data_IF_002783986738
#
_entry.id   IF_002783986738
#
_cell.length_a   1.000
_cell.length_b   1.000
_cell.length_c   1.000
_cell.angle_alpha   90.00
_cell.angle_beta   90.00
_cell.angle_gamma   90.00
#
_symmetry.space_group_name_H-M   'P 1'
#
loop_
_entity.id
_entity.type
_entity.pdbx_description
1 polymer ?
2 non-polymer ?
3 non-polymer ?
4 water ?
#
# COMPACT_ATOMS: atom_id res chain seq x y z
N UNK A 2 21.41 12.97 -11.05
CA UNK A 2 21.63 11.59 -10.67
C UNK A 2 20.28 10.95 -10.35
N UNK A 3 20.07 9.75 -10.88
CA UNK A 3 18.81 9.02 -10.70
C UNK A 3 19.04 7.70 -9.98
N UNK A 4 18.19 7.44 -9.00
CA UNK A 4 18.21 6.19 -8.25
C UNK A 4 16.96 5.42 -8.58
N UNK A 5 17.13 4.19 -9.07
CA UNK A 5 15.99 3.33 -9.36
C UNK A 5 15.92 2.24 -8.29
N UNK A 6 14.88 2.33 -7.45
CA UNK A 6 14.60 1.33 -6.41
C UNK A 6 13.78 0.22 -7.04
N UNK A 7 14.42 -0.92 -7.23
CA UNK A 7 13.81 -2.04 -7.96
C UNK A 7 13.24 -2.99 -6.93
N UNK A 8 11.92 -2.93 -6.77
CA UNK A 8 11.24 -3.68 -5.73
C UNK A 8 10.40 -4.80 -6.31
N UNK A 9 11.00 -5.58 -7.21
CA UNK A 9 10.36 -6.82 -7.64
C UNK A 9 10.72 -7.86 -6.60
N UNK A 10 9.71 -8.56 -6.02
CA UNK A 10 9.93 -9.45 -4.89
C UNK A 10 10.64 -10.76 -5.24
N UNK A 11 10.65 -11.13 -6.52
CA UNK A 11 11.39 -12.30 -6.98
C UNK A 11 12.27 -11.91 -8.15
N UNK A 12 13.09 -10.87 -7.94
CA UNK A 12 13.91 -10.28 -8.99
C UNK A 12 14.70 -11.29 -9.85
N UNK A 13 15.35 -12.25 -9.19
CA UNK A 13 16.17 -13.26 -9.87
C UNK A 13 15.39 -14.09 -10.91
N UNK A 14 14.09 -14.19 -10.71
CA UNK A 14 13.21 -14.95 -11.60
C UNK A 14 12.54 -14.07 -12.66
N UNK A 15 12.34 -12.79 -12.35
CA UNK A 15 11.65 -11.85 -13.24
C UNK A 15 12.10 -11.95 -14.71
N UNK A 16 11.14 -12.01 -15.62
CA UNK A 16 11.46 -11.97 -17.06
C UNK A 16 11.42 -10.55 -17.64
N UNK A 17 10.79 -9.63 -16.91
CA UNK A 17 10.63 -8.26 -17.40
C UNK A 17 11.79 -7.35 -17.02
N UNK A 18 12.26 -7.49 -15.77
CA UNK A 18 13.27 -6.58 -15.22
C UNK A 18 14.64 -6.55 -15.91
N UNK A 19 15.14 -7.71 -16.41
CA UNK A 19 16.37 -7.59 -17.18
C UNK A 19 16.27 -6.63 -18.38
N UNK A 20 15.08 -6.51 -18.98
CA UNK A 20 14.89 -5.60 -20.12
C UNK A 20 15.15 -4.15 -19.68
N UNK A 21 14.62 -3.82 -18.51
CA UNK A 21 14.71 -2.46 -17.97
C UNK A 21 16.14 -2.15 -17.49
N UNK A 22 16.76 -3.13 -16.85
CA UNK A 22 18.13 -2.96 -16.39
C UNK A 22 19.00 -2.73 -17.62
N UNK A 23 18.84 -3.57 -18.64
CA UNK A 23 19.66 -3.44 -19.85
C UNK A 23 19.48 -2.08 -20.51
N UNK A 24 18.28 -1.50 -20.38
CA UNK A 24 17.93 -0.26 -21.06
C UNK A 24 18.66 0.97 -20.49
N UNK A 25 19.03 0.91 -19.21
CA UNK A 25 19.72 2.01 -18.57
C UNK A 25 21.18 1.68 -18.21
N UNK A 26 21.65 0.53 -18.67
CA UNK A 26 23.02 0.07 -18.36
C UNK A 26 24.11 1.03 -18.79
N UNK A 27 23.83 1.84 -19.81
CA UNK A 27 24.84 2.73 -20.37
C UNK A 27 24.83 4.15 -19.79
N UNK A 28 23.84 4.46 -18.95
CA UNK A 28 23.79 5.78 -18.32
C UNK A 28 24.47 5.74 -16.95
N UNK A 29 25.66 6.32 -16.85
CA UNK A 29 26.45 6.22 -15.62
C UNK A 29 25.85 7.02 -14.45
N UNK A 30 24.96 7.96 -14.74
CA UNK A 30 24.29 8.73 -13.68
C UNK A 30 23.02 8.04 -13.13
N UNK A 31 22.65 6.91 -13.73
CA UNK A 31 21.52 6.09 -13.26
C UNK A 31 22.01 4.91 -12.43
N UNK A 32 21.48 4.77 -11.21
CA UNK A 32 21.86 3.69 -10.29
C UNK A 32 20.72 2.68 -10.20
N UNK A 33 20.99 1.46 -10.66
CA UNK A 33 20.03 0.36 -10.58
C UNK A 33 20.19 -0.32 -9.21
N UNK A 34 19.18 -0.15 -8.35
CA UNK A 34 19.30 -0.56 -6.95
C UNK A 34 18.24 -1.56 -6.54
N UNK A 35 18.53 -2.86 -6.68
CA UNK A 35 17.58 -3.85 -6.17
C UNK A 35 17.34 -3.74 -4.67
N UNK A 36 16.07 -3.79 -4.30
CA UNK A 36 15.69 -3.82 -2.91
C UNK A 36 15.79 -5.25 -2.40
N UNK A 37 16.67 -5.45 -1.42
CA UNK A 37 16.85 -6.79 -0.83
C UNK A 37 16.14 -6.89 0.51
N UNK A 38 15.78 -8.11 0.89
CA UNK A 38 14.97 -8.35 2.09
C UNK A 38 15.68 -7.82 3.33
N UNK A 39 17.01 -7.81 3.31
CA UNK A 39 17.78 -7.34 4.47
C UNK A 39 18.45 -5.99 4.23
N UNK A 40 17.72 -5.05 3.59
CA UNK A 40 18.26 -3.71 3.36
C UNK A 40 18.67 -3.01 4.65
N UNK A 41 19.62 -2.09 4.51
CA UNK A 41 20.15 -1.35 5.66
C UNK A 41 19.68 0.09 5.57
N UNK A 42 19.05 0.60 6.62
CA UNK A 42 18.42 1.92 6.54
C UNK A 42 19.42 3.02 6.20
N UNK A 43 20.55 3.03 6.91
CA UNK A 43 21.61 4.03 6.68
C UNK A 43 22.12 4.05 5.23
N UNK A 44 22.38 2.88 4.66
CA UNK A 44 22.81 2.78 3.26
C UNK A 44 21.73 3.26 2.30
N UNK A 45 20.47 2.88 2.55
CA UNK A 45 19.35 3.35 1.74
C UNK A 45 19.19 4.87 1.82
N UNK A 46 19.29 5.41 3.05
CA UNK A 46 19.21 6.87 3.22
C UNK A 46 20.35 7.56 2.50
N UNK A 47 21.54 6.97 2.58
CA UNK A 47 22.70 7.51 1.88
C UNK A 47 22.45 7.61 0.38
N UNK A 48 21.90 6.55 -0.21
CA UNK A 48 21.61 6.55 -1.65
C UNK A 48 20.58 7.63 -2.01
N UNK A 49 19.55 7.76 -1.20
CA UNK A 49 18.56 8.83 -1.44
C UNK A 49 19.20 10.21 -1.45
N UNK A 50 20.05 10.47 -0.47
CA UNK A 50 20.68 11.78 -0.34
C UNK A 50 21.54 12.12 -1.54
N UNK A 51 22.09 11.08 -2.19
CA UNK A 51 23.05 11.24 -3.28
C UNK A 51 22.36 11.37 -4.64
N UNK A 52 21.03 11.25 -4.68
CA UNK A 52 20.31 11.27 -5.95
C UNK A 52 19.25 12.34 -6.01
N UNK A 53 18.94 12.81 -7.23
CA UNK A 53 18.00 13.90 -7.47
C UNK A 53 16.63 13.39 -7.91
N UNK A 54 16.61 12.30 -8.65
CA UNK A 54 15.36 11.71 -9.08
C UNK A 54 15.31 10.28 -8.56
N UNK A 55 14.24 9.96 -7.85
CA UNK A 55 14.08 8.68 -7.20
C UNK A 55 12.90 8.00 -7.88
N UNK A 56 13.15 6.85 -8.47
CA UNK A 56 12.11 6.11 -9.16
C UNK A 56 11.83 4.81 -8.41
N UNK A 57 10.57 4.58 -8.09
CA UNK A 57 10.22 3.31 -7.47
C UNK A 57 9.63 2.43 -8.55
N UNK A 58 10.24 1.27 -8.72
CA UNK A 58 9.94 0.36 -9.83
C UNK A 58 9.44 -0.98 -9.27
N UNK A 59 8.17 -1.28 -9.52
CA UNK A 59 7.56 -2.46 -8.90
C UNK A 59 6.36 -3.00 -9.68
N UNK A 60 6.02 -4.28 -9.46
CA UNK A 60 4.78 -4.83 -10.00
C UNK A 60 3.59 -4.50 -9.10
N UNK A 61 2.44 -4.33 -9.72
CA UNK A 61 1.23 -4.00 -8.96
C UNK A 61 0.68 -5.31 -8.35
N UNK A 62 0.62 -5.36 -7.03
CA UNK A 62 0.11 -6.55 -6.32
C UNK A 62 -1.12 -6.08 -5.56
N UNK A 63 -2.29 -6.65 -5.88
CA UNK A 63 -3.56 -6.16 -5.29
C UNK A 63 -3.63 -4.62 -5.21
N UNK A 64 -3.44 -3.99 -6.37
CA UNK A 64 -3.63 -2.55 -6.57
C UNK A 64 -2.66 -1.67 -5.76
N UNK A 65 -1.55 -2.26 -5.30
CA UNK A 65 -0.55 -1.49 -4.54
C UNK A 65 0.84 -2.07 -4.68
N UNK A 66 1.84 -1.41 -4.10
CA UNK A 66 3.20 -1.90 -4.10
C UNK A 66 3.36 -3.21 -3.29
N UNK A 67 4.33 -4.06 -3.67
CA UNK A 67 4.68 -5.26 -2.91
C UNK A 67 5.10 -4.89 -1.48
N UNK A 68 4.95 -5.85 -0.58
CA UNK A 68 5.23 -5.63 0.83
C UNK A 68 6.67 -5.18 1.11
N UNK A 69 7.65 -5.70 0.37
CA UNK A 69 9.05 -5.27 0.63
C UNK A 69 9.23 -3.78 0.36
N UNK A 70 8.58 -3.24 -0.67
CA UNK A 70 8.67 -1.79 -0.89
C UNK A 70 7.98 -1.01 0.23
N UNK A 71 6.84 -1.52 0.71
CA UNK A 71 6.12 -0.86 1.79
C UNK A 71 6.99 -0.89 3.05
N UNK A 72 7.68 -2.01 3.28
CA UNK A 72 8.60 -2.09 4.43
C UNK A 72 9.72 -1.06 4.33
N UNK A 73 10.25 -0.87 3.13
CA UNK A 73 11.32 0.14 2.90
C UNK A 73 10.78 1.53 3.18
N UNK A 75 8.27 2.28 5.19
CA UNK A 75 7.97 2.35 6.64
C UNK A 75 9.24 2.56 7.49
N UNK A 76 10.37 2.03 7.03
CA UNK A 76 11.57 1.95 7.86
C UNK A 76 12.65 2.96 7.44
N UNK A 77 12.81 3.17 6.14
CA UNK A 77 13.82 4.10 5.62
C UNK A 77 13.29 5.53 5.74
N UNK A 79 11.79 7.67 7.75
CA UNK A 79 11.40 8.01 9.10
C UNK A 79 10.90 9.47 9.17
N UNK A 80 10.19 9.80 10.23
CA UNK A 80 9.81 11.18 10.51
C UNK A 80 11.05 12.06 10.52
N UNK A 81 12.09 11.62 11.24
CA UNK A 81 13.34 12.37 11.42
C UNK A 81 14.03 12.67 10.10
N UNK A 82 13.98 11.73 9.17
CA UNK A 82 14.70 11.85 7.90
C UNK A 82 13.85 12.57 6.84
N UNK A 83 12.65 12.05 6.61
CA UNK A 83 11.80 12.47 5.49
C UNK A 83 10.99 13.73 5.79
N UNK A 84 10.72 13.98 7.08
CA UNK A 84 10.05 15.22 7.52
C UNK A 84 10.84 15.82 8.68
N UNK A 85 10.20 15.99 9.83
CA UNK A 85 10.84 16.51 11.05
C UNK A 85 11.49 17.85 10.80
N UNK A 86 12.76 17.97 11.17
CA UNK A 86 13.51 19.19 10.88
C UNK A 86 14.53 19.03 9.76
N UNK A 87 14.44 17.92 9.02
CA UNK A 87 15.40 17.62 7.96
C UNK A 87 14.81 17.70 6.55
N UNK A 88 13.62 17.12 6.35
CA UNK A 88 12.99 17.04 5.03
C UNK A 88 14.03 16.72 3.97
N UNK A 89 14.67 15.57 4.13
CA UNK A 89 15.84 15.18 3.36
C UNK A 89 15.56 15.14 1.86
N UNK A 90 14.30 14.87 1.52
CA UNK A 90 13.89 14.66 0.12
C UNK A 90 13.41 15.92 -0.58
N UNK A 91 13.41 17.05 0.12
CA UNK A 91 12.83 18.28 -0.44
C UNK A 91 13.46 18.65 -1.78
N UNK A 92 12.65 18.86 -2.81
CA UNK A 92 13.15 19.25 -4.12
C UNK A 92 13.54 18.09 -5.05
N UNK A 93 13.61 16.87 -4.51
CA UNK A 93 13.88 15.69 -5.35
C UNK A 93 12.60 15.33 -6.09
N UNK A 94 12.75 14.60 -7.20
CA UNK A 94 11.61 14.16 -7.99
C UNK A 94 11.32 12.72 -7.61
N UNK A 95 10.04 12.39 -7.52
CA UNK A 95 9.61 11.01 -7.25
C UNK A 95 8.91 10.50 -8.49
N UNK A 96 9.40 9.37 -9.01
CA UNK A 96 8.77 8.71 -10.16
C UNK A 96 8.34 7.30 -9.78
N UNK A 97 7.42 6.76 -10.56
CA UNK A 97 6.88 5.43 -10.33
C UNK A 97 6.87 4.70 -11.65
N UNK A 98 7.54 3.55 -11.72
CA UNK A 98 7.43 2.65 -12.87
C UNK A 98 6.68 1.41 -12.37
N UNK A 99 5.38 1.34 -12.66
CA UNK A 99 4.52 0.29 -12.11
C UNK A 99 4.06 -0.66 -13.21
N UNK A 100 4.32 -1.95 -13.03
CA UNK A 100 3.99 -2.90 -14.07
C UNK A 100 2.77 -3.73 -13.66
N UNK A 101 1.93 -4.06 -14.63
CA UNK A 101 0.73 -4.85 -14.36
C UNK A 101 0.63 -5.96 -15.42
N UNK A 102 0.00 -7.07 -15.06
CA UNK A 102 -0.34 -8.13 -16.01
C UNK A 102 -1.71 -7.90 -16.64
N UNK A 103 -2.38 -6.80 -16.29
CA UNK A 103 -3.68 -6.46 -16.84
C UNK A 103 -3.55 -5.42 -17.95
N UNK A 104 -4.48 -5.47 -18.91
CA UNK A 104 -4.55 -4.46 -19.94
C UNK A 104 -4.75 -3.08 -19.31
N UNK A 105 -4.08 -2.07 -19.86
CA UNK A 105 -4.20 -0.72 -19.34
C UNK A 105 -5.65 -0.23 -19.38
N UNK A 106 -6.42 -0.72 -20.34
CA UNK A 106 -7.80 -0.25 -20.50
C UNK A 106 -8.76 -0.71 -19.40
N UNK A 107 -8.35 -1.63 -18.53
CA UNK A 107 -9.18 -2.05 -17.39
C UNK A 107 -9.22 -0.99 -16.29
N UNK A 108 -8.21 -0.12 -16.27
CA UNK A 108 -8.02 0.85 -15.19
C UNK A 108 -8.63 2.21 -15.53
N UNK A 109 -9.94 2.27 -15.49
CA UNK A 109 -10.67 3.52 -15.72
C UNK A 109 -12.10 3.31 -15.28
N UNK A 110 -12.82 4.42 -15.08
CA UNK A 110 -14.23 4.37 -14.72
C UNK A 110 -15.03 3.58 -15.76
N UNK A 111 -15.92 2.72 -15.30
CA UNK A 111 -16.78 1.97 -16.24
C UNK A 111 -16.14 0.69 -16.76
N UNK A 112 -14.84 0.52 -16.53
CA UNK A 112 -14.16 -0.71 -16.95
C UNK A 112 -14.01 -1.65 -15.77
N UNK A 113 -13.37 -2.80 -15.98
CA UNK A 113 -13.30 -3.85 -14.98
C UNK A 113 -12.80 -3.39 -13.59
N UNK A 114 -11.75 -2.55 -13.58
CA UNK A 114 -11.08 -2.17 -12.33
C UNK A 114 -11.58 -0.86 -11.72
N UNK A 115 -12.43 -0.14 -12.47
CA UNK A 115 -13.12 1.09 -12.03
C UNK A 115 -12.22 2.30 -11.74
N UNK A 116 -10.97 2.06 -11.39
CA UNK A 116 -10.06 3.17 -10.98
C UNK A 116 -8.80 3.23 -11.82
N UNK A 117 -8.38 4.46 -12.12
CA UNK A 117 -7.18 4.66 -12.91
C UNK A 117 -5.90 4.39 -12.09
N UNK A 118 -4.80 4.18 -12.79
CA UNK A 118 -3.52 4.03 -12.10
C UNK A 118 -3.20 5.25 -11.25
N UNK A 119 -3.52 6.43 -11.76
CA UNK A 119 -3.34 7.68 -11.01
C UNK A 119 -4.02 7.61 -9.64
N UNK A 120 -5.28 7.17 -9.63
CA UNK A 120 -6.01 7.06 -8.38
C UNK A 120 -5.42 6.02 -7.44
N UNK A 121 -4.97 4.89 -7.98
CA UNK A 121 -4.39 3.83 -7.16
C UNK A 121 -3.03 4.19 -6.58
N UNK A 123 -2.24 7.05 -5.41
CA UNK A 123 -2.42 8.22 -4.56
C UNK A 123 -1.56 8.22 -3.28
N UNK A 124 -1.39 7.05 -2.61
CA UNK A 124 -0.50 7.15 -1.43
C UNK A 124 0.90 7.65 -1.74
N UNK A 125 1.44 7.37 -2.94
CA UNK A 125 2.78 7.87 -3.30
C UNK A 125 2.75 9.36 -3.60
N UNK A 126 1.66 9.80 -4.22
CA UNK A 126 1.49 11.22 -4.47
C UNK A 126 1.43 11.99 -3.15
N UNK A 127 0.66 11.46 -2.20
CA UNK A 127 0.56 12.08 -0.87
C UNK A 127 1.92 12.09 -0.13
N UNK A 128 2.68 11.01 -0.27
CA UNK A 128 4.04 10.97 0.26
C UNK A 128 4.91 12.09 -0.33
N UNK A 129 4.90 12.18 -1.65
CA UNK A 129 5.66 13.23 -2.33
C UNK A 129 5.25 14.62 -1.86
N UNK A 130 3.94 14.85 -1.73
CA UNK A 130 3.43 16.14 -1.26
C UNK A 130 3.96 16.42 0.16
N UNK A 131 3.89 15.41 1.01
CA UNK A 131 4.28 15.56 2.41
C UNK A 131 5.76 15.85 2.58
N UNK A 132 6.58 15.21 1.77
CA UNK A 132 8.03 15.32 1.87
C UNK A 132 8.61 16.41 0.99
N UNK A 133 7.74 17.19 0.34
CA UNK A 133 8.14 18.32 -0.53
C UNK A 133 8.91 17.89 -1.78
N UNK A 136 6.28 15.24 -7.73
CA UNK A 136 5.73 13.99 -8.24
C UNK A 136 5.64 14.04 -9.76
N UNK A 137 6.32 13.10 -10.40
CA UNK A 137 6.31 12.96 -11.87
C UNK A 137 5.08 12.20 -12.34
N UNK A 138 4.69 12.38 -13.61
CA UNK A 138 3.64 11.52 -14.12
C UNK A 138 4.13 10.08 -13.97
N UNK A 139 3.22 9.16 -13.69
CA UNK A 139 3.53 7.73 -13.50
C UNK A 139 3.84 7.04 -14.82
N UNK A 140 4.86 6.18 -14.84
CA UNK A 140 5.10 5.35 -16.04
C UNK A 140 4.44 3.99 -15.78
N UNK A 141 3.25 3.78 -16.34
CA UNK A 141 2.55 2.49 -16.17
C UNK A 141 2.94 1.55 -17.31
N UNK A 142 3.27 0.31 -16.95
CA UNK A 142 3.78 -0.68 -17.89
C UNK A 142 2.82 -1.86 -17.85
N UNK A 143 1.99 -1.98 -18.89
CA UNK A 143 0.92 -2.98 -18.89
C UNK A 143 1.25 -4.14 -19.84
N UNK A 144 1.39 -5.34 -19.28
CA UNK A 144 1.60 -6.60 -20.05
C UNK A 144 2.86 -6.55 -20.90
N UNK A 145 3.95 -6.07 -20.29
CA UNK A 145 5.17 -5.84 -21.04
C UNK A 145 5.60 -7.03 -21.88
N UNK A 146 5.56 -8.22 -21.28
CA UNK A 146 6.07 -9.42 -21.98
C UNK A 146 5.20 -9.85 -23.15
N UNK A 147 3.95 -9.38 -23.18
CA UNK A 147 3.00 -9.72 -24.24
C UNK A 147 3.09 -8.77 -25.44
N UNK A 148 3.70 -7.61 -25.24
CA UNK A 148 3.75 -6.58 -26.29
C UNK A 148 4.59 -7.05 -27.47
N UNK A 149 4.23 -6.62 -28.67
CA UNK A 149 5.05 -6.88 -29.85
C UNK A 149 6.44 -6.29 -29.63
N UNK A 150 7.47 -6.93 -30.20
CA UNK A 150 8.84 -6.42 -30.08
C UNK A 150 8.96 -4.90 -30.27
N UNK A 151 8.27 -4.35 -31.26
CA UNK A 151 8.34 -2.91 -31.57
C UNK A 151 7.74 -2.03 -30.47
N UNK A 152 6.62 -2.48 -29.90
CA UNK A 152 6.02 -1.79 -28.77
C UNK A 152 6.88 -1.94 -27.52
N UNK A 153 7.50 -3.10 -27.33
CA UNK A 153 8.44 -3.29 -26.21
C UNK A 153 9.56 -2.26 -26.31
N UNK A 154 10.17 -2.17 -27.48
CA UNK A 154 11.24 -1.20 -27.72
C UNK A 154 10.84 0.25 -27.49
N UNK A 155 9.63 0.65 -27.90
CA UNK A 155 9.14 2.02 -27.66
C UNK A 155 8.97 2.34 -26.18
N UNK A 156 8.45 1.37 -25.46
CA UNK A 156 8.22 1.56 -24.03
C UNK A 156 9.58 1.70 -23.32
N UNK A 157 10.57 0.93 -23.79
CA UNK A 157 11.92 1.00 -23.21
C UNK A 157 12.62 2.34 -23.43
N UNK A 158 12.39 2.97 -24.59
CA UNK A 158 12.82 4.35 -24.86
C UNK A 158 12.14 5.37 -23.94
N UNK A 159 10.84 5.21 -23.70
CA UNK A 159 10.12 6.06 -22.76
C UNK A 159 10.72 5.90 -21.36
N UNK A 160 11.07 4.66 -21.02
CA UNK A 160 11.70 4.34 -19.74
C UNK A 160 13.07 5.03 -19.59
N UNK A 161 13.88 4.98 -20.64
CA UNK A 161 15.16 5.69 -20.66
C UNK A 161 15.00 7.19 -20.44
N UNK A 162 14.03 7.80 -21.12
CA UNK A 162 13.71 9.21 -20.94
C UNK A 162 13.24 9.50 -19.52
N UNK A 163 12.40 8.61 -19.01
CA UNK A 163 11.85 8.72 -17.65
C UNK A 163 12.97 8.79 -16.62
N UNK A 164 14.00 7.96 -16.82
CA UNK A 164 15.15 7.89 -15.92
C UNK A 164 16.17 9.01 -16.11
N UNK A 165 16.23 9.62 -17.28
CA UNK A 165 17.36 10.52 -17.58
C UNK A 165 16.99 11.91 -18.10
N UNK A 166 15.84 12.02 -18.76
CA UNK A 166 15.43 13.31 -19.31
C UNK A 166 15.32 14.32 -18.18
N UNK A 167 16.27 15.26 -18.17
CA UNK A 167 16.37 16.24 -17.10
C UNK A 167 15.12 17.11 -17.06
N UNK A 168 14.62 17.49 -18.23
CA UNK A 168 13.43 18.35 -18.41
C UNK A 168 12.46 18.43 -17.23
N UNK B 2 -20.51 -13.84 12.03
CA UNK B 2 -19.16 -14.02 12.55
C UNK B 2 -18.27 -12.92 11.99
N UNK B 3 -17.52 -12.26 12.87
CA UNK B 3 -16.61 -11.18 12.47
C UNK B 3 -15.16 -11.57 12.77
N UNK B 4 -14.31 -11.43 11.76
CA UNK B 4 -12.87 -11.62 11.92
C UNK B 4 -12.22 -10.24 11.86
N UNK B 5 -11.48 -9.88 12.91
CA UNK B 5 -10.69 -8.66 12.88
C UNK B 5 -9.24 -9.02 12.70
N UNK B 6 -8.70 -8.64 11.55
CA UNK B 6 -7.29 -8.86 11.25
C UNK B 6 -6.53 -7.64 11.77
N UNK B 7 -5.76 -7.82 12.84
CA UNK B 7 -5.06 -6.69 13.43
C UNK B 7 -3.61 -6.70 12.99
N UNK B 8 -3.24 -5.69 12.20
CA UNK B 8 -1.94 -5.62 11.55
C UNK B 8 -1.20 -4.37 12.01
N UNK B 9 -0.68 -4.43 13.22
CA UNK B 9 0.18 -3.39 13.75
C UNK B 9 1.53 -4.05 14.02
N UNK B 10 2.61 -3.61 13.34
CA UNK B 10 3.91 -4.27 13.50
C UNK B 10 4.56 -4.05 14.87
N UNK B 11 3.95 -3.20 15.71
CA UNK B 11 4.39 -3.01 17.10
C UNK B 11 3.16 -2.96 18.03
N UNK B 12 2.35 -4.01 17.98
CA UNK B 12 1.05 -4.01 18.66
C UNK B 12 1.15 -3.82 20.18
N UNK B 13 2.15 -4.45 20.78
CA UNK B 13 2.32 -4.38 22.23
C UNK B 13 2.63 -2.96 22.70
N UNK B 14 3.21 -2.14 21.82
CA UNK B 14 3.55 -0.75 22.13
C UNK B 14 2.43 0.24 21.79
N UNK B 15 1.45 -0.21 21.01
CA UNK B 15 0.33 0.63 20.61
C UNK B 15 -0.48 1.06 21.83
N UNK B 16 -0.82 2.34 21.89
CA UNK B 16 -1.62 2.87 23.00
C UNK B 16 -3.08 3.05 22.59
N UNK B 17 -3.31 3.01 21.28
CA UNK B 17 -4.65 3.11 20.74
C UNK B 17 -5.35 1.74 20.82
N UNK B 18 -4.67 0.71 20.34
CA UNK B 18 -5.29 -0.63 20.21
C UNK B 18 -5.89 -1.24 21.48
N UNK B 19 -5.24 -1.06 22.67
CA UNK B 19 -5.81 -1.56 23.94
C UNK B 19 -7.28 -1.17 24.21
N UNK B 20 -7.66 0.08 23.93
CA UNK B 20 -9.03 0.55 24.10
C UNK B 20 -9.95 -0.22 23.16
N UNK B 21 -9.40 -0.62 22.02
CA UNK B 21 -10.20 -1.25 20.99
C UNK B 21 -10.44 -2.73 21.25
N UNK B 22 -9.40 -3.46 21.67
CA UNK B 22 -9.63 -4.85 22.06
C UNK B 22 -10.66 -4.95 23.17
N UNK B 23 -10.51 -4.09 24.18
CA UNK B 23 -11.43 -4.05 25.33
C UNK B 23 -12.90 -3.87 24.92
N UNK B 24 -13.13 -3.10 23.87
CA UNK B 24 -14.47 -2.79 23.37
C UNK B 24 -15.21 -4.00 22.75
N UNK B 25 -14.46 -5.00 22.27
CA UNK B 25 -15.08 -6.17 21.62
C UNK B 25 -14.85 -7.50 22.34
N UNK B 26 -14.08 -7.48 23.43
CA UNK B 26 -13.73 -8.68 24.21
C UNK B 26 -14.91 -9.55 24.63
N UNK B 27 -16.09 -8.94 24.77
CA UNK B 27 -17.26 -9.63 25.26
C UNK B 27 -18.23 -10.11 24.18
N UNK B 28 -17.86 -9.91 22.92
CA UNK B 28 -18.63 -10.40 21.78
C UNK B 28 -18.06 -11.72 21.27
N UNK B 29 -18.73 -12.82 21.61
CA UNK B 29 -18.22 -14.16 21.33
C UNK B 29 -18.18 -14.49 19.83
N UNK B 30 -18.92 -13.74 19.02
CA UNK B 30 -18.91 -13.91 17.57
C UNK B 30 -17.77 -13.17 16.87
N UNK B 31 -17.03 -12.38 17.64
CA UNK B 31 -15.89 -11.62 17.11
C UNK B 31 -14.59 -12.34 17.42
N UNK B 32 -13.82 -12.63 16.37
CA UNK B 32 -12.49 -13.18 16.51
C UNK B 32 -11.48 -12.08 16.32
N UNK B 33 -10.71 -11.82 17.37
CA UNK B 33 -9.68 -10.82 17.33
C UNK B 33 -8.34 -11.48 17.01
N UNK B 34 -7.77 -11.14 15.86
CA UNK B 34 -6.69 -11.93 15.28
C UNK B 34 -5.48 -11.08 14.88
N UNK B 35 -4.52 -10.87 15.80
CA UNK B 35 -3.32 -10.13 15.45
C UNK B 35 -2.36 -10.98 14.65
N UNK B 36 -1.82 -10.41 13.57
CA UNK B 36 -0.87 -11.12 12.69
C UNK B 36 0.53 -11.18 13.27
N UNK B 37 1.21 -12.31 13.06
CA UNK B 37 2.65 -12.42 13.26
C UNK B 37 3.34 -12.33 11.90
N UNK B 38 4.61 -11.93 11.87
CA UNK B 38 5.31 -11.79 10.58
C UNK B 38 5.32 -13.10 9.80
N UNK B 39 5.44 -14.23 10.50
CA UNK B 39 5.44 -15.55 9.87
C UNK B 39 4.09 -16.26 10.03
N UNK B 40 3.01 -15.57 9.68
CA UNK B 40 1.67 -16.14 9.67
C UNK B 40 1.59 -17.32 8.71
N UNK B 41 0.61 -18.19 8.96
CA UNK B 41 0.45 -19.42 8.20
C UNK B 41 -0.69 -19.22 7.19
N UNK B 42 -0.42 -19.37 5.90
CA UNK B 42 -1.39 -19.06 4.84
C UNK B 42 -2.67 -19.88 5.00
N UNK B 43 -2.51 -21.19 5.15
CA UNK B 43 -3.65 -22.10 5.28
C UNK B 43 -4.52 -21.73 6.47
N UNK B 44 -3.89 -21.39 7.60
CA UNK B 44 -4.62 -20.91 8.78
C UNK B 44 -5.38 -19.62 8.47
N UNK B 45 -4.72 -18.66 7.85
CA UNK B 45 -5.38 -17.40 7.47
C UNK B 45 -6.60 -17.65 6.56
N UNK B 46 -6.41 -18.49 5.55
CA UNK B 46 -7.51 -18.83 4.62
C UNK B 46 -8.66 -19.53 5.37
N UNK B 47 -8.33 -20.46 6.26
CA UNK B 47 -9.33 -21.14 7.08
C UNK B 47 -10.18 -20.13 7.87
N UNK B 48 -9.53 -19.15 8.51
CA UNK B 48 -10.24 -18.15 9.30
C UNK B 48 -11.16 -17.29 8.44
N UNK B 49 -10.69 -16.95 7.24
CA UNK B 49 -11.51 -16.15 6.33
C UNK B 49 -12.78 -16.90 5.94
N UNK B 50 -12.64 -18.19 5.69
CA UNK B 50 -13.77 -19.03 5.33
C UNK B 50 -14.81 -19.13 6.43
N UNK B 51 -14.37 -19.02 7.68
CA UNK B 51 -15.26 -19.19 8.83
C UNK B 51 -15.98 -17.92 9.28
N UNK B 52 -15.74 -16.82 8.58
CA UNK B 52 -16.24 -15.53 9.00
C UNK B 52 -16.98 -14.77 7.90
N UNK B 53 -17.90 -13.91 8.32
CA UNK B 53 -18.83 -13.23 7.42
C UNK B 53 -18.42 -11.80 7.15
N UNK B 54 -17.93 -11.13 8.19
CA UNK B 54 -17.42 -9.76 8.07
C UNK B 54 -15.95 -9.83 8.40
N UNK B 55 -15.14 -9.34 7.48
CA UNK B 55 -13.70 -9.29 7.64
C UNK B 55 -13.32 -7.83 7.82
N UNK B 56 -12.70 -7.52 8.94
CA UNK B 56 -12.28 -6.15 9.21
C UNK B 56 -10.76 -6.11 9.25
N UNK B 57 -10.17 -5.19 8.48
CA UNK B 57 -8.74 -4.99 8.50
C UNK B 57 -8.39 -3.78 9.37
N UNK B 58 -7.67 -4.03 10.44
CA UNK B 58 -7.40 -3.02 11.43
C UNK B 58 -5.90 -2.66 11.52
N UNK B 59 -5.58 -1.40 11.26
CA UNK B 59 -4.18 -1.00 11.12
C UNK B 59 -3.94 0.51 11.27
N UNK B 60 -2.70 0.89 11.62
CA UNK B 60 -2.31 2.30 11.57
C UNK B 60 -1.96 2.73 10.15
N UNK B 61 -2.23 3.98 9.84
CA UNK B 61 -1.88 4.54 8.54
C UNK B 61 -0.39 4.88 8.55
N UNK B 62 0.38 4.17 7.71
CA UNK B 62 1.81 4.37 7.61
C UNK B 62 2.09 4.92 6.21
N UNK B 63 2.52 6.17 6.09
CA UNK B 63 2.68 6.84 4.79
C UNK B 63 1.48 6.58 3.86
N UNK B 64 0.29 6.85 4.40
CA UNK B 64 -0.94 6.90 3.59
C UNK B 64 -1.40 5.54 3.11
N UNK B 65 -0.83 4.48 3.69
CA UNK B 65 -1.24 3.12 3.37
C UNK B 65 -1.12 2.17 4.56
N UNK B 66 -1.58 0.93 4.38
CA UNK B 66 -1.43 -0.08 5.43
C UNK B 66 0.05 -0.43 5.60
N UNK B 67 0.44 -0.86 6.80
CA UNK B 67 1.79 -1.35 7.11
C UNK B 67 2.18 -2.54 6.26
N UNK B 68 3.49 -2.74 6.10
CA UNK B 68 4.03 -3.84 5.31
C UNK B 68 3.47 -5.21 5.73
N UNK B 69 3.27 -5.42 7.04
CA UNK B 69 2.73 -6.68 7.56
C UNK B 69 1.39 -7.03 6.89
N UNK B 70 0.49 -6.06 6.81
CA UNK B 70 -0.81 -6.28 6.15
C UNK B 70 -0.64 -6.50 4.66
N UNK B 71 0.27 -5.75 4.03
CA UNK B 71 0.51 -5.93 2.61
C UNK B 71 1.02 -7.35 2.32
N UNK B 72 1.87 -7.87 3.19
CA UNK B 72 2.36 -9.23 3.01
C UNK B 72 1.25 -10.27 3.12
N UNK B 73 0.36 -10.06 4.09
CA UNK B 73 -0.82 -10.91 4.28
C UNK B 73 -1.67 -10.87 3.00
N UNK B 75 -0.78 -10.14 -0.09
CA UNK B 75 -0.07 -10.72 -1.24
C UNK B 75 0.12 -12.24 -1.19
N UNK B 76 0.14 -12.80 0.01
CA UNK B 76 0.37 -14.25 0.19
C UNK B 76 -0.90 -15.06 0.55
N UNK B 77 -1.83 -14.46 1.29
CA UNK B 77 -3.06 -15.16 1.69
C UNK B 77 -4.08 -15.07 0.54
N UNK B 79 -4.41 -15.38 -2.71
CA UNK B 79 -3.87 -15.93 -3.95
C UNK B 79 -4.97 -15.85 -5.01
N UNK B 80 -4.56 -15.89 -6.29
CA UNK B 80 -5.51 -15.93 -7.38
C UNK B 80 -6.45 -17.12 -7.21
N UNK B 81 -5.88 -18.26 -6.82
CA UNK B 81 -6.64 -19.51 -6.70
C UNK B 81 -7.77 -19.41 -5.67
N UNK B 82 -7.49 -18.75 -4.55
CA UNK B 82 -8.39 -18.67 -3.40
C UNK B 82 -9.40 -17.52 -3.53
N UNK B 83 -8.89 -16.34 -3.83
CA UNK B 83 -9.66 -15.09 -3.82
C UNK B 83 -10.42 -14.84 -5.11
N UNK B 84 -9.91 -15.37 -6.22
CA UNK B 84 -10.57 -15.25 -7.53
C UNK B 84 -10.60 -16.61 -8.19
N UNK B 85 -10.01 -16.73 -9.37
CA UNK B 85 -9.93 -18.03 -10.07
C UNK B 85 -11.30 -18.66 -10.26
N UNK B 86 -11.45 -19.87 -9.72
CA UNK B 86 -12.75 -20.57 -9.72
C UNK B 86 -13.18 -20.96 -8.30
N UNK B 87 -12.74 -20.16 -7.32
CA UNK B 87 -13.20 -20.33 -5.95
C UNK B 87 -13.95 -19.10 -5.45
N UNK B 88 -13.39 -17.91 -5.69
CA UNK B 88 -13.96 -16.66 -5.17
C UNK B 88 -14.44 -16.87 -3.73
N UNK B 89 -13.48 -17.24 -2.89
CA UNK B 89 -13.78 -17.68 -1.52
C UNK B 89 -14.43 -16.62 -0.67
N UNK B 90 -14.21 -15.34 -1.03
CA UNK B 90 -14.67 -14.21 -0.24
C UNK B 90 -15.99 -13.61 -0.75
N UNK B 91 -16.52 -14.17 -1.84
CA UNK B 91 -17.71 -13.61 -2.45
C UNK B 91 -18.86 -13.46 -1.42
N UNK B 92 -19.43 -12.27 -1.36
CA UNK B 92 -20.55 -11.99 -0.48
C UNK B 92 -20.19 -11.65 0.96
N UNK B 93 -18.94 -11.86 1.35
CA UNK B 93 -18.48 -11.40 2.66
C UNK B 93 -18.32 -9.89 2.64
N UNK B 94 -18.41 -9.26 3.81
CA UNK B 94 -18.21 -7.82 3.94
C UNK B 94 -16.77 -7.53 4.30
N UNK B 95 -16.21 -6.49 3.68
CA UNK B 95 -14.89 -5.98 4.04
C UNK B 95 -15.03 -4.62 4.69
N UNK B 96 -14.48 -4.52 5.90
CA UNK B 96 -14.39 -3.24 6.60
C UNK B 96 -12.94 -2.84 6.88
N UNK B 97 -12.74 -1.56 7.14
CA UNK B 97 -11.40 -1.03 7.41
C UNK B 97 -11.46 -0.18 8.67
N UNK B 98 -10.61 -0.48 9.67
CA UNK B 98 -10.48 0.40 10.85
C UNK B 98 -9.06 0.94 10.78
N UNK B 99 -8.93 2.18 10.30
CA UNK B 99 -7.63 2.78 10.05
C UNK B 99 -7.40 3.95 10.98
N UNK B 100 -6.26 3.94 11.67
CA UNK B 100 -5.99 4.96 12.68
C UNK B 100 -4.84 5.88 12.25
N UNK B 101 -5.00 7.18 12.49
CA UNK B 101 -3.99 8.15 12.11
C UNK B 101 -3.78 9.12 13.27
N UNK B 102 -2.60 9.73 13.35
CA UNK B 102 -2.36 10.74 14.40
C UNK B 102 -2.96 12.08 14.00
N UNK B 103 -3.10 12.26 12.68
CA UNK B 103 -3.59 13.50 12.06
C UNK B 103 -5.07 13.79 12.34
N UNK B 104 -5.40 15.09 12.36
CA UNK B 104 -6.79 15.53 12.39
C UNK B 104 -7.48 15.06 11.13
N UNK B 105 -8.72 14.56 11.28
CA UNK B 105 -9.50 14.08 10.15
C UNK B 105 -9.75 15.14 9.10
N UNK B 106 -9.82 16.40 9.55
CA UNK B 106 -10.03 17.53 8.65
C UNK B 106 -8.87 17.80 7.70
N UNK B 107 -7.72 17.19 7.94
CA UNK B 107 -6.59 17.32 7.02
C UNK B 107 -6.82 16.55 5.70
N UNK B 108 -7.69 15.53 5.77
CA UNK B 108 -7.87 14.58 4.68
C UNK B 108 -9.04 14.97 3.77
N UNK B 109 -8.83 16.03 3.00
CA UNK B 109 -9.86 16.48 2.04
C UNK B 109 -9.24 17.47 1.08
N UNK B 110 -9.91 17.71 -0.04
CA UNK B 110 -9.39 18.70 -1.01
C UNK B 110 -9.23 20.06 -0.34
N UNK B 111 -8.15 20.77 -0.66
CA UNK B 111 -7.89 22.11 -0.12
C UNK B 111 -7.29 22.09 1.28
N UNK B 112 -7.22 20.92 1.91
CA UNK B 112 -6.61 20.83 3.23
C UNK B 112 -5.23 20.19 3.09
N UNK B 113 -4.49 20.09 4.20
CA UNK B 113 -3.08 19.70 4.16
C UNK B 113 -2.73 18.43 3.38
N UNK B 114 -3.54 17.36 3.50
CA UNK B 114 -3.25 16.10 2.86
C UNK B 114 -3.90 15.93 1.48
N UNK B 115 -4.72 16.91 1.08
CA UNK B 115 -5.37 16.98 -0.24
C UNK B 115 -6.39 15.89 -0.60
N UNK B 116 -6.27 14.72 0.03
CA UNK B 116 -7.02 13.51 -0.37
C UNK B 116 -7.78 12.94 0.82
N UNK B 117 -9.00 12.46 0.56
CA UNK B 117 -9.85 11.90 1.60
C UNK B 117 -9.38 10.48 1.95
N UNK B 118 -9.77 10.01 3.13
CA UNK B 118 -9.50 8.63 3.48
C UNK B 118 -10.06 7.62 2.45
N UNK B 119 -11.27 7.88 1.95
CA UNK B 119 -11.87 7.09 0.85
C UNK B 119 -10.90 6.90 -0.32
N UNK B 120 -10.31 8.01 -0.77
CA UNK B 120 -9.37 7.99 -1.88
C UNK B 120 -8.11 7.22 -1.54
N UNK B 121 -7.60 7.38 -0.32
CA UNK B 121 -6.36 6.69 0.04
C UNK B 121 -6.58 5.19 0.19
N UNK B 123 -8.44 3.34 -1.63
CA UNK B 123 -8.92 2.79 -2.90
C UNK B 123 -8.38 1.38 -3.21
N UNK B 124 -7.10 1.08 -2.90
CA UNK B 124 -6.65 -0.31 -3.17
C UNK B 124 -7.50 -1.39 -2.50
N UNK B 125 -8.01 -1.11 -1.30
CA UNK B 125 -8.88 -2.06 -0.61
C UNK B 125 -10.25 -2.15 -1.25
N UNK B 126 -10.75 -1.01 -1.71
CA UNK B 126 -12.04 -0.96 -2.40
C UNK B 126 -11.95 -1.77 -3.68
N UNK B 127 -10.85 -1.56 -4.41
CA UNK B 127 -10.59 -2.32 -5.65
C UNK B 127 -10.52 -3.82 -5.37
N UNK B 128 -9.87 -4.16 -4.27
CA UNK B 128 -9.83 -5.57 -3.84
C UNK B 128 -11.22 -6.14 -3.58
N UNK B 129 -12.03 -5.42 -2.80
CA UNK B 129 -13.39 -5.88 -2.53
C UNK B 129 -14.18 -6.06 -3.81
N UNK B 130 -14.03 -5.14 -4.76
CA UNK B 130 -14.78 -5.26 -6.03
C UNK B 130 -14.34 -6.51 -6.78
N UNK B 131 -13.02 -6.71 -6.83
CA UNK B 131 -12.44 -7.82 -7.58
C UNK B 131 -12.87 -9.16 -7.02
N UNK B 132 -12.95 -9.22 -5.71
CA UNK B 132 -13.24 -10.49 -5.02
C UNK B 132 -14.70 -10.65 -4.69
N UNK B 133 -15.51 -9.67 -5.15
CA UNK B 133 -16.97 -9.71 -5.00
C UNK B 133 -17.42 -9.63 -3.53
N UNK B 136 -18.08 -3.87 0.23
CA UNK B 136 -17.21 -2.89 0.92
C UNK B 136 -17.98 -1.95 1.83
N UNK B 137 -17.65 -1.97 3.12
CA UNK B 137 -18.32 -1.12 4.11
C UNK B 137 -17.75 0.30 4.06
N UNK B 138 -18.50 1.29 4.58
CA UNK B 138 -17.87 2.58 4.79
C UNK B 138 -16.70 2.36 5.76
N UNK B 139 -15.66 3.16 5.60
CA UNK B 139 -14.42 3.00 6.35
C UNK B 139 -14.59 3.61 7.73
N UNK B 140 -14.13 2.91 8.77
CA UNK B 140 -14.06 3.54 10.10
C UNK B 140 -12.68 4.15 10.31
N UNK B 141 -12.59 5.47 10.15
CA UNK B 141 -11.32 6.17 10.32
C UNK B 141 -11.22 6.66 11.76
N UNK B 142 -10.11 6.34 12.42
CA UNK B 142 -9.87 6.74 13.79
C UNK B 142 -8.76 7.79 13.86
N UNK B 143 -9.15 9.05 14.03
CA UNK B 143 -8.21 10.16 13.97
C UNK B 143 -7.89 10.71 15.36
N UNK B 144 -6.58 10.80 15.65
CA UNK B 144 -6.01 11.40 16.88
C UNK B 144 -6.61 10.88 18.18
N UNK B 145 -6.87 9.58 18.20
CA UNK B 145 -7.53 8.95 19.34
C UNK B 145 -6.94 9.31 20.69
N UNK B 146 -5.61 9.22 20.81
CA UNK B 146 -4.96 9.47 22.11
C UNK B 146 -4.99 10.94 22.56
N UNK B 147 -5.26 11.85 21.64
CA UNK B 147 -5.42 13.25 22.03
C UNK B 147 -6.87 13.60 22.42
N UNK B 148 -7.82 12.72 22.13
CA UNK B 148 -9.24 13.03 22.37
C UNK B 148 -9.61 12.96 23.86
N UNK B 149 -10.66 13.68 24.25
CA UNK B 149 -11.20 13.62 25.59
C UNK B 149 -11.90 12.28 25.81
N UNK B 150 -12.05 11.85 27.09
CA UNK B 150 -12.70 10.59 27.43
C UNK B 150 -14.04 10.34 26.70
N UNK B 151 -14.92 11.34 26.67
CA UNK B 151 -16.24 11.18 26.03
C UNK B 151 -16.19 11.03 24.52
N UNK B 152 -15.22 11.71 23.88
CA UNK B 152 -15.02 11.58 22.45
C UNK B 152 -14.47 10.19 22.15
N UNK B 153 -13.53 9.74 22.99
CA UNK B 153 -12.96 8.39 22.89
C UNK B 153 -14.01 7.30 23.01
N UNK B 154 -14.92 7.46 23.97
CA UNK B 154 -16.03 6.52 24.18
C UNK B 154 -16.98 6.41 22.98
N UNK B 155 -17.25 7.53 22.32
CA UNK B 155 -18.14 7.55 21.15
C UNK B 155 -17.56 6.79 19.95
N UNK B 156 -16.23 6.84 19.81
CA UNK B 156 -15.53 6.13 18.76
C UNK B 156 -15.46 4.65 19.08
N UNK B 157 -15.35 4.34 20.37
CA UNK B 157 -15.32 2.96 20.83
C UNK B 157 -16.67 2.29 20.60
N UNK B 158 -17.75 3.03 20.82
CA UNK B 158 -19.11 2.56 20.52
C UNK B 158 -19.32 2.36 19.01
N UNK B 159 -18.76 3.25 18.19
CA UNK B 159 -18.84 3.10 16.73
C UNK B 159 -18.12 1.83 16.30
N UNK B 160 -16.95 1.60 16.90
CA UNK B 160 -16.16 0.42 16.63
C UNK B 160 -16.92 -0.86 17.01
N UNK B 161 -17.54 -0.87 18.19
CA UNK B 161 -18.35 -2.04 18.59
C UNK B 161 -19.42 -2.35 17.54
N UNK B 162 -20.11 -1.30 17.08
CA UNK B 162 -21.13 -1.47 16.06
C UNK B 162 -20.53 -1.91 14.72
N UNK B 163 -19.35 -1.39 14.39
CA UNK B 163 -18.67 -1.81 13.15
C UNK B 163 -18.42 -3.32 13.15
N UNK B 164 -18.08 -3.87 14.32
CA UNK B 164 -17.75 -5.28 14.41
C UNK B 164 -18.97 -6.20 14.51
N UNK B 165 -20.07 -5.68 15.06
CA UNK B 165 -21.16 -6.56 15.48
C UNK B 165 -22.51 -6.28 14.84
N UNK B 166 -22.75 -5.06 14.40
CA UNK B 166 -24.07 -4.70 13.89
C UNK B 166 -24.31 -5.30 12.51
N UNK B 167 -25.37 -6.10 12.41
CA UNK B 167 -25.69 -6.83 11.19
C UNK B 167 -26.40 -5.90 10.19
N UNK B 168 -25.84 -5.69 8.99
CA UNK B 168 -24.54 -6.23 8.57
C UNK B 168 -24.57 -7.63 7.99
#
# INVERSE_FOLDING_TARGET
XQTLIIVAHPELARSNTQPFFKAAIENFSNVTWHPLVADFNVEQEQSLLLQNDRIILEFPLYWYSAPALLKQWXDTVXTTKFATGHQYALEGKELGIVVSTGDNGNAFQAGAAEKFTISELXRPFEAFANKTKXXYLPILAVHQFLYLEPDAQQRLLVAYQQYATNVGALEHHHHHH
XQTLIIVAHPELARSNTQPFFKAAIENFSNVTWHPLVADFNVEQEQSLLLQNDRIILEFPLYWYSAPALLKQWXDTVXTTKFATGHQYALEGKELGIVVSTGDNGNAFQAGAAEKFTISELXRPFEAFANKTKXXYLPILAVHQFLYLEPDAQQRLLVAYQQYATNVGALEHHHHHH
#
